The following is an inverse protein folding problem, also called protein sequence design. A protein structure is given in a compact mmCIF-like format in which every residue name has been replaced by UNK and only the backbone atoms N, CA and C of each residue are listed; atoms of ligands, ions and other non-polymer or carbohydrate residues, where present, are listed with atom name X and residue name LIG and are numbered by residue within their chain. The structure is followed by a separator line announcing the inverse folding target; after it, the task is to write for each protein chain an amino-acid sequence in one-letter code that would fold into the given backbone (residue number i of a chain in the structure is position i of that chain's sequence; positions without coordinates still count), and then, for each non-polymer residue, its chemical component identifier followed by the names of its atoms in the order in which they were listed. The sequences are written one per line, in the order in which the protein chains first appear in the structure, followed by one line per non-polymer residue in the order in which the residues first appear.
data_IF_877287126101
#
_entry.id   IF_877287126101
#
_cell.length_a   1.000
_cell.length_b   1.000
_cell.length_c   1.000
_cell.angle_alpha   90.00
_cell.angle_beta   90.00
_cell.angle_gamma   90.00
#
_symmetry.space_group_name_H-M   'P 1'
#
loop_
_entity.id
_entity.type
_entity.pdbx_description
1 polymer ?
#
# COMPACT_ATOMS: atom_id res chain seq x y z
N UNK A 1 8.77 2.97 -5.00
CA UNK A 1 9.07 1.17 -4.44
C UNK A 1 9.75 0.67 -3.69
N UNK A 2 10.93 1.25 -3.14
CA UNK A 2 11.96 0.75 -2.25
C UNK A 2 11.09 1.04 -0.95
N UNK A 3 10.63 2.07 -0.77
CA UNK A 3 10.19 2.57 0.95
C UNK A 3 8.79 1.21 1.12
N UNK A 4 8.22 0.75 0.22
CA UNK A 4 7.35 -0.55 0.29
C UNK A 4 7.81 -1.70 1.33
N UNK A 5 8.92 -1.54 0.37
CA UNK A 5 9.70 -3.17 0.64
C UNK A 5 10.45 -2.97 2.19
N UNK A 6 10.84 -2.09 2.77
CA UNK A 6 11.53 -1.72 3.94
C UNK A 6 10.05 -2.15 4.93
N UNK A 7 8.50 -2.39 5.14
CA UNK A 7 8.11 -2.25 5.88
C UNK A 7 7.75 -4.02 6.63
N UNK A 8 9.24 -4.19 7.24
CA UNK A 8 9.24 -5.63 7.51
C UNK A 8 9.03 -5.81 9.08
N UNK A 9 9.01 -4.75 10.01
CA UNK A 9 8.65 -5.02 11.64
C UNK A 9 8.12 -4.10 11.76
N UNK A 10 7.05 -4.37 12.24
CA UNK A 10 6.13 -3.15 13.22
C UNK A 10 5.63 -3.74 14.44
N UNK A 11 6.52 -3.43 15.78
CA UNK A 11 6.05 -3.46 16.99
C UNK A 11 5.46 -4.93 17.06
N UNK A 12 5.72 -6.02 16.89
CA UNK A 12 5.25 -7.19 17.00
C UNK A 12 4.77 -8.27 16.25
N UNK A 13 4.36 -7.23 15.56
CA UNK A 13 3.58 -7.77 14.06
C UNK A 13 4.08 -8.24 12.98
N UNK A 14 4.42 -9.25 12.24
CA UNK A 14 4.78 -9.96 10.93
C UNK A 14 4.36 -9.71 9.83
N UNK A 15 5.03 -8.72 9.25
CA UNK A 15 4.48 -8.39 7.53
C UNK A 15 4.77 -9.29 7.09
N UNK A 16 3.85 -10.06 6.43
CA UNK A 16 3.84 -10.91 5.04
C UNK A 16 3.77 -10.24 3.56
N UNK A 17 4.66 -9.36 3.22
CA UNK A 17 4.66 -9.15 1.92
C UNK A 17 4.83 -9.51 0.62
N UNK A 18 4.02 -9.21 -0.20
CA UNK A 18 3.82 -10.15 -1.23
C UNK A 18 3.56 -9.11 -2.85
N UNK A 19 4.71 -8.98 -3.60
CA UNK A 19 4.14 -8.62 -5.21
C UNK A 19 3.88 -9.47 -5.99
N UNK A 20 3.50 -9.05 -6.76
CA UNK A 20 2.63 -9.76 -8.03
C UNK A 20 2.94 -8.76 -9.13
N UNK A 21 2.93 -9.29 -10.88
CA UNK A 21 2.75 -9.00 -11.62
C UNK A 21 4.33 -8.34 -11.95
N UNK A 22 4.32 -7.90 -13.14
CA UNK A 22 6.11 -6.76 -13.29
C UNK A 22 6.07 -5.99 -12.54
N UNK A 23 7.02 -5.16 -11.63
CA UNK A 23 7.30 -4.28 -11.10
C UNK A 23 8.19 -3.22 -12.02
N UNK A 24 6.99 -1.93 -12.09
CA UNK A 24 7.47 -1.04 -13.17
C UNK A 24 7.28 0.59 -12.15
N UNK A 25 8.51 1.09 -13.02
CA UNK A 25 8.33 2.51 -12.64
C UNK A 25 6.77 2.94 -12.11
N UNK A 26 6.60 3.79 -10.84
CA UNK A 26 5.35 4.38 -10.67
C UNK A 26 5.79 5.92 -10.89
N UNK A 27 4.46 6.84 -11.07
CA UNK A 27 4.69 8.16 -10.83
C UNK A 27 4.42 8.40 -9.19
N UNK A 28 5.11 9.51 -8.93
CA UNK A 28 5.21 9.59 -8.17
C UNK A 28 4.53 9.95 -6.49
N UNK A 29 3.19 10.34 -7.41
CA UNK A 29 1.76 10.65 -6.33
C UNK A 29 1.17 8.71 -6.26
N UNK A 30 1.19 8.58 -6.84
CA UNK A 30 0.81 6.79 -7.10
C UNK A 30 1.98 6.04 -5.63
N UNK A 31 3.15 6.42 -6.19
CA UNK A 31 3.82 5.71 -4.78
C UNK A 31 3.99 6.33 -3.66
N UNK A 32 3.66 7.41 -3.53
CA UNK A 32 3.67 8.23 -2.02
C UNK A 32 2.12 7.94 -1.60
N UNK A 33 1.26 7.71 -2.26
CA UNK A 33 -0.10 7.38 -1.77
C UNK A 33 -0.16 5.71 -1.44
N UNK A 34 0.15 4.73 -2.52
CA UNK A 34 0.91 3.19 -1.79
C UNK A 34 1.37 3.54 -0.64
N UNK A 35 1.94 3.59 -0.36
CA UNK A 35 3.13 4.09 1.05
C UNK A 35 2.47 4.35 2.13
N UNK A 36 1.93 5.48 2.14
CA UNK A 36 0.89 6.22 3.35
C UNK A 36 -0.18 4.86 3.63
N UNK A 37 -0.80 3.99 2.19
CA UNK A 37 -2.33 3.26 2.66
C UNK A 37 -1.54 2.41 3.05
N UNK A 38 -0.33 1.73 3.25
CA UNK A 38 0.33 0.46 3.80
C UNK A 38 0.16 0.49 5.06
N UNK A 39 1.04 1.74 5.03
CA UNK A 39 1.45 2.45 6.46
C UNK A 39 0.94 2.50 7.54
N UNK A 40 -0.18 2.97 7.30
CA UNK A 40 -1.34 3.55 7.76
C UNK A 40 -2.47 2.11 7.82
N UNK A 41 -2.32 1.54 7.07
CA UNK A 41 -2.94 0.06 7.55
C UNK A 41 -1.52 -0.83 8.76
N UNK A 42 -0.78 -1.24 8.24
CA UNK A 42 0.32 -1.39 9.00
C UNK A 42 0.14 -1.07 10.38
N UNK A 43 -0.02 0.39 10.47
CA UNK A 43 -0.10 0.63 12.14
C UNK A 43 -1.62 0.76 12.73
N UNK A 44 -2.86 0.75 11.89
CA UNK A 44 -4.00 0.33 12.26
C UNK A 44 -3.79 -1.41 12.75
N UNK A 45 -2.95 -2.07 11.79
CA UNK A 45 -2.82 -3.47 12.68
C UNK A 45 -2.28 -4.16 14.06
N UNK A 46 -1.12 -3.07 13.77
CA UNK A 46 -0.56 -3.02 15.07
C UNK A 46 -1.22 -2.33 16.30
N UNK A 47 -1.90 -1.46 16.42
CA UNK A 47 -2.88 -0.66 17.42
C UNK A 47 -4.11 -1.30 17.78
N UNK A 48 -4.59 -1.56 17.21
CA UNK A 48 -5.73 -2.14 16.86
C UNK A 48 -6.02 -3.78 16.97
N UNK A 49 -6.04 -4.79 16.06
CA UNK A 49 -6.18 -5.97 15.16
C UNK A 49 -6.24 -6.99 16.64
N UNK A 50 -4.98 -6.99 17.51
CA UNK A 50 -4.53 -8.22 18.23
C UNK A 50 -3.90 -8.98 17.57
N UNK A 51 -3.65 -8.94 15.95
CA UNK A 51 -3.18 -10.13 15.09
C UNK A 51 -1.41 -10.13 15.71
N UNK A 52 -0.63 -11.04 15.46
CA UNK A 52 0.85 -11.67 15.49
C UNK A 52 1.29 -11.20 14.27
N UNK A 53 0.35 -11.15 13.10
CA UNK A 53 1.01 -10.48 12.07
C UNK A 53 -0.26 -10.01 10.80
N UNK A 54 -0.09 -9.48 9.43
CA UNK A 54 -0.56 -8.73 8.67
C UNK A 54 0.25 -9.61 7.39
N UNK A 55 -0.70 -9.34 6.11
CA UNK A 55 -0.34 -9.79 4.93
C UNK A 55 -0.87 -8.18 4.17
N UNK A 56 0.49 -8.40 3.46
CA UNK A 56 0.38 -6.81 2.51
C UNK A 56 0.46 -7.38 1.09
N UNK A 57 -0.29 -7.66 0.64
CA UNK A 57 -0.13 -7.90 -1.63
C UNK A 57 -0.42 -6.80 -2.13
N UNK A 58 0.73 -6.32 -2.86
CA UNK A 58 1.09 -5.40 -3.63
C UNK A 58 1.09 -5.86 -5.23
N UNK A 59 -0.31 -5.61 -6.31
CA UNK A 59 -0.57 -6.54 -7.42
C UNK A 59 0.06 -5.47 -8.51
N UNK A 60 0.83 -5.45 -9.13
CA UNK A 60 1.04 -4.09 -10.40
C UNK A 60 0.29 -4.65 -11.54
N UNK A 61 -1.20 -4.60 -12.00
CA UNK A 61 -1.89 -4.69 -12.75
C UNK A 61 -1.39 -3.99 -14.38
N UNK A 62 -2.40 -4.04 -15.28
CA UNK A 62 -1.56 -3.12 -16.20
C UNK A 62 -2.41 -1.98 -16.75
N UNK A 63 -2.65 -1.38 -16.04
CA UNK A 63 -3.89 -0.12 -15.73
C UNK A 63 -3.96 0.52 -14.05
N UNK A 64 -3.26 -0.34 -13.16
CA UNK A 64 -3.55 0.21 -11.70
C UNK A 64 -2.60 -0.85 -10.80
N UNK A 65 -2.13 -0.16 -10.27
CA UNK A 65 -1.38 -0.57 -8.58
C UNK A 65 -2.52 -1.13 -7.64
N UNK A 66 -2.72 -2.43 -7.07
CA UNK A 66 -3.65 -2.54 -6.42
C UNK A 66 -2.65 -3.28 -5.18
N UNK A 67 -3.50 -2.67 -3.71
CA UNK A 67 -2.46 -2.98 -2.48
C UNK A 67 -4.20 -4.04 -1.98
N UNK A 68 -3.67 -4.87 -0.93
CA UNK A 68 -4.76 -5.15 -0.12
C UNK A 68 -4.29 -5.57 1.39
N UNK A 69 -3.96 -4.82 2.16
CA UNK A 69 -3.46 -5.22 3.51
C UNK A 69 -5.10 -6.02 4.59
N UNK A 70 -4.29 -7.24 4.71
CA UNK A 70 -5.51 -8.15 5.80
C UNK A 70 -4.74 -8.46 6.99
N UNK A 71 -5.25 -8.54 7.92
CA UNK A 71 -5.14 -9.18 9.00
C UNK A 71 -5.86 -10.75 9.91
N UNK A 72 -5.71 -11.25 10.59
CA UNK A 72 -6.79 -12.44 10.93
C UNK A 72 -6.58 -12.60 13.30
N UNK A 73 -6.86 -10.72 12.87
CA UNK A 73 -6.95 -10.54 14.36
C UNK A 73 -8.66 -10.56 14.83
N UNK A 74 -8.73 -9.79 16.07
CA UNK A 74 -10.38 -9.97 16.47
C UNK A 74 -11.59 -9.36 15.63
N UNK A 75 -10.59 -8.53 14.42
CA UNK A 75 -11.73 -8.03 13.98
C UNK A 75 -12.32 -6.62 14.65
N UNK A 76 -11.07 -5.58 14.96
CA UNK A 76 -11.63 -4.32 15.87
C UNK A 76 -13.12 -3.61 15.42
N UNK A 77 -13.74 -3.71 16.13
CA UNK A 77 -14.75 -2.69 16.29
C UNK A 77 -14.24 -1.60 16.09
N UNK A 78 -14.58 -0.92 14.69
CA UNK A 78 -14.52 0.58 14.23
C UNK A 78 -14.67 1.68 15.05
N UNK A 79 -14.02 1.45 16.44
CA UNK A 79 -13.92 2.81 17.29
C UNK A 79 -13.45 3.81 16.46
N UNK A 80 -13.76 5.13 17.35
CA UNK A 80 -14.09 6.57 16.62
C UNK A 80 -12.71 6.78 16.24
N UNK A 81 -11.23 6.18 17.25
CA UNK A 81 -10.32 6.53 16.96
C UNK A 81 -9.51 6.08 15.21
N UNK A 82 -10.19 5.06 14.79
CA UNK A 82 -10.01 4.17 13.70
C UNK A 82 -10.44 5.26 12.43
N UNK A 83 -11.32 6.46 12.35
CA UNK A 83 -12.12 7.08 11.75
C UNK A 83 -11.14 7.66 10.80
N UNK A 84 -10.17 8.24 11.44
CA UNK A 84 -9.32 9.76 10.91
C UNK A 84 -7.95 8.45 9.92
N UNK A 85 -7.92 7.36 10.32
CA UNK A 85 -6.77 6.96 9.66
C UNK A 85 -7.13 6.39 8.19
N UNK A 86 -8.92 5.81 8.15
CA UNK A 86 -9.79 5.36 7.22
C UNK A 86 -9.67 6.45 6.16
N UNK A 87 -10.92 7.79 7.07
CA UNK A 87 -10.68 8.76 6.13
C UNK A 87 -9.81 9.45 5.21
N UNK A 88 -8.25 9.26 5.40
CA UNK A 88 -7.34 9.27 5.12
C UNK A 88 -6.86 8.61 4.48
N UNK A 89 -6.95 7.65 4.29
CA UNK A 89 -6.57 6.59 2.93
C UNK A 89 -7.50 6.88 1.92
N UNK A 90 -8.75 7.02 2.34
CA UNK A 90 -10.09 6.95 1.45
C UNK A 90 -9.68 8.34 0.15
N UNK A 91 -9.66 9.41 1.16
CA UNK A 91 -9.31 11.44 0.69
C UNK A 91 -8.38 10.55 -0.31
N UNK A 92 -6.95 10.03 0.36
CA UNK A 92 -6.07 9.50 -0.59
C UNK A 92 -5.99 9.12 -2.25
N UNK A 93 -6.71 7.81 -1.99
CA UNK A 93 -7.73 7.12 -2.88
C UNK A 93 -8.24 7.96 -4.18
N UNK A 94 -9.09 8.22 -3.25
CA UNK A 94 -9.78 9.51 -4.14
C UNK A 94 -9.46 10.61 -4.52
N UNK A 95 -8.11 11.13 -4.79
CA UNK A 95 -7.34 12.24 -4.88
C UNK A 95 -6.90 11.94 -6.25
N UNK A 96 -6.57 10.13 -6.38
CA UNK A 96 -5.94 9.62 -7.32
C UNK A 96 -6.93 8.81 -8.23
N UNK A 97 -8.39 9.37 -8.20
CA UNK A 97 -9.92 8.27 -8.87
C UNK A 97 -9.33 6.71 -8.64
N UNK A 98 -9.07 6.62 -7.63
CA UNK A 98 -9.49 5.50 -7.36
C UNK A 98 -10.49 4.58 -6.42
N UNK A 99 -10.27 3.37 -6.12
CA UNK A 99 -11.53 2.79 -5.68
C UNK A 99 -10.83 2.24 -4.04
N UNK A 100 -11.58 2.52 -3.26
CA UNK A 100 -11.38 2.01 -1.62
C UNK A 100 -12.37 1.35 -1.17
N UNK A 101 -11.73 0.17 -0.45
CA UNK A 101 -12.77 -0.62 0.92
C UNK A 101 -12.08 -0.86 2.20
N UNK A 102 -12.65 -0.60 2.90
CA UNK A 102 -12.17 -1.17 4.36
C UNK A 102 -13.04 -1.48 5.25
N UNK A 103 -13.09 -2.73 5.83
CA UNK A 103 -13.90 -3.74 6.65
C UNK A 103 -13.31 -4.25 7.34
N UNK A 104 -14.19 -5.36 8.54
CA UNK A 104 -14.11 -6.53 9.03
C UNK A 104 -14.55 -7.58 8.05
N UNK A 105 -14.04 -8.88 8.63
CA UNK A 105 -14.01 -10.23 7.12
C UNK A 105 -14.58 -10.69 8.18
N UNK A 106 -15.82 -11.84 7.22
CA UNK A 106 -16.05 -13.25 7.97
C UNK A 106 -15.67 -13.57 8.18
N UNK A 107 -15.57 -14.77 9.45
CA UNK A 107 -14.47 -15.26 10.08
C UNK A 107 -13.39 -14.88 11.06
N UNK A 108 -13.26 -13.32 10.79
CA UNK A 108 -12.47 -12.78 11.97
C UNK A 108 -11.48 -11.80 11.16
N UNK A 109 -10.98 -10.79 11.48
CA UNK A 109 -9.63 -9.97 10.93
C UNK A 109 -10.40 -8.59 10.00
N UNK A 110 -9.20 -7.96 9.96
CA UNK A 110 -9.98 -6.26 8.76
C UNK A 110 -8.99 -6.73 7.92
N UNK A 111 -9.71 -5.95 6.82
CA UNK A 111 -9.32 -5.51 5.16
C UNK A 111 -9.52 -3.84 4.90
N UNK A 112 -8.09 -3.59 3.96
CA UNK A 112 -7.97 -2.54 3.38
C UNK A 112 -7.43 -2.56 1.90
N UNK A 113 -8.17 -2.27 0.89
CA UNK A 113 -7.99 -2.32 -0.22
C UNK A 113 -8.09 -1.31 -0.88
N UNK A 114 -7.22 -0.99 -2.06
CA UNK A 114 -6.79 -0.11 -2.70
C UNK A 114 -6.68 -0.44 -4.24
N UNK A 115 -7.21 0.06 -5.04
CA UNK A 115 -7.20 0.65 -6.35
C UNK A 115 -6.57 1.75 -7.10
N UNK A 116 -5.10 2.03 -7.61
CA UNK A 116 -4.78 3.34 -7.91
C UNK A 116 -4.46 3.33 -8.91
N UNK A 117 -5.27 3.21 -9.91
CA UNK A 117 -4.93 4.37 -11.53
C UNK A 117 -3.82 4.88 -12.02
N UNK A 118 -3.15 3.97 -12.66
CA UNK A 118 -1.51 4.63 -13.37
C UNK A 118 -1.92 4.66 -14.72
N UNK A 119 -1.84 5.78 -14.88
CA UNK A 119 -2.46 6.43 -16.32
C UNK A 119 -0.63 6.28 -17.15
N UNK A 120 -0.87 5.44 -18.30
CA UNK A 120 -0.08 5.05 -19.30
C UNK A 120 0.89 6.01 -20.27
N UNK A 121 0.56 7.31 -19.73
CA UNK A 121 1.68 8.38 -20.16
C UNK A 121 2.73 8.90 -18.86
N UNK A 122 1.78 8.06 -17.69
CA UNK A 122 3.02 8.14 -16.63
C UNK A 122 3.77 7.51 -16.38
N UNK A 123 3.45 6.09 -16.88
CA UNK A 123 4.21 4.91 -16.97
C UNK A 123 5.85 5.16 -17.84
N UNK A 124 5.69 5.53 -19.13
CA UNK A 124 6.61 6.06 -20.03
C UNK A 124 7.56 7.42 -19.19
N UNK A 125 6.66 8.14 -18.44
CA UNK A 125 7.75 8.88 -18.11
C UNK A 125 8.74 8.51 -16.58
N UNK A 126 8.11 8.06 -16.06
CA UNK A 126 8.89 7.45 -14.70
C UNK A 126 10.01 6.10 -15.45
N UNK A 127 9.79 5.56 -16.30
CA UNK A 127 10.52 4.59 -16.81
C UNK A 127 11.97 5.06 -17.22
N UNK A 128 11.68 6.58 -18.15
CA UNK A 128 12.94 7.69 -18.56
C UNK A 128 13.17 7.88 -17.41
N UNK A 129 13.00 8.34 -16.51
CA UNK A 129 13.67 9.01 -14.86
C UNK A 129 14.39 7.90 -14.71
N UNK A 130 14.21 6.66 -14.54
CA UNK A 130 14.97 5.47 -14.27
C UNK A 130 16.04 5.09 -14.72
N UNK A 131 15.98 5.17 -16.27
CA UNK A 131 16.90 5.00 -17.04
C UNK A 131 18.19 6.06 -17.01
N UNK A 132 18.29 7.17 -16.11
CA UNK A 132 19.31 8.32 -16.00
C UNK A 132 20.51 8.27 -15.28
N UNK A 133 21.03 6.91 -15.29
CA UNK A 133 22.20 7.00 -14.08
C UNK A 133 23.28 7.76 -14.78
N UNK A 134 24.19 8.67 -14.29
CA UNK A 134 25.20 9.17 -14.77
C UNK A 134 26.56 7.73 -14.91
N UNK A 135 27.13 7.88 -16.32
CA UNK A 135 28.12 6.56 -16.49
C UNK A 135 29.15 7.97 -15.95
N UNK A 136 29.76 7.46 -13.99
CA UNK A 136 31.02 7.72 -13.57
C UNK A 136 31.80 7.53 -14.64
N UNK A 137 33.00 8.27 -15.27
CA UNK A 137 33.96 8.67 -15.78
C UNK A 137 35.04 7.69 -15.13
N UNK A 138 35.47 7.18 -15.62
CA UNK A 138 37.08 6.60 -16.13
C UNK A 138 38.20 7.85 -15.88
N UNK A 139 38.55 7.47 -14.70
CA UNK A 139 40.19 8.62 -14.30
C UNK A 139 40.58 7.90 -13.82
#
# INVERSE_FOLDING_TARGET
MERLAATTTAAGVRVDLRWRGTRRPLPADIDLAAFRIVQESVTNVVRHSGATSCRVRVDHLDDALAIEVSDRGRGGNAGTDTGYGLVGMRERVALLHGDFTAGTRHGGGFLVAARLPVPRAARTAAEAKTGAEPKAGAG
#
